data_IF_966527202506
#
_entry.id   IF_966527202506
#
_cell.length_a   1.000
_cell.length_b   1.000
_cell.length_c   1.000
_cell.angle_alpha   90.00
_cell.angle_beta   90.00
_cell.angle_gamma   90.00
#
_symmetry.space_group_name_H-M   'P 1'
#
loop_
_entity.id
_entity.type
_entity.pdbx_description
1 polymer ?
#
# COMPACT_ATOMS: atom_id res chain seq x y z
N UNK A 1 35.36 17.17 28.52
CA UNK A 1 33.94 18.11 28.91
C UNK A 1 33.61 18.95 27.08
N UNK A 2 34.65 18.73 26.43
CA UNK A 2 34.56 20.30 25.55
C UNK A 2 34.19 18.88 24.09
N UNK A 3 34.29 17.76 24.07
CA UNK A 3 34.20 17.02 22.74
C UNK A 3 33.26 16.44 22.89
N UNK A 4 32.31 16.21 23.54
CA UNK A 4 30.94 15.46 23.65
C UNK A 4 30.12 16.89 23.37
N UNK A 5 30.21 17.88 23.17
CA UNK A 5 29.50 19.69 22.92
C UNK A 5 29.91 19.56 21.56
N UNK A 6 30.72 18.95 20.89
CA UNK A 6 31.00 19.07 19.46
C UNK A 6 30.26 17.79 18.64
N UNK A 7 30.31 16.57 19.45
CA UNK A 7 29.68 15.79 18.38
C UNK A 7 28.40 16.05 18.30
N UNK A 8 27.83 16.71 19.41
CA UNK A 8 26.50 16.60 19.55
C UNK A 8 25.54 17.96 18.78
N UNK A 9 26.61 19.05 18.74
CA UNK A 9 26.40 20.17 17.88
C UNK A 9 26.23 19.18 16.45
N UNK A 10 27.26 18.73 15.84
CA UNK A 10 27.28 17.92 14.49
C UNK A 10 26.04 16.98 13.75
N UNK A 11 26.19 16.12 15.42
CA UNK A 11 24.58 15.44 14.93
C UNK A 11 23.40 16.38 14.72
N UNK A 12 22.88 17.37 15.56
CA UNK A 12 22.01 18.32 15.24
C UNK A 12 22.26 19.08 14.06
N UNK A 13 23.40 19.41 13.56
CA UNK A 13 23.36 19.75 12.71
C UNK A 13 22.95 18.96 11.46
N UNK A 14 23.69 17.41 11.17
CA UNK A 14 23.05 16.79 9.81
C UNK A 14 21.45 16.65 10.34
N UNK A 15 21.12 16.46 11.01
CA UNK A 15 19.38 16.59 11.78
C UNK A 15 18.61 17.42 10.85
N UNK A 16 19.02 18.53 11.20
CA UNK A 16 18.93 19.82 10.42
C UNK A 16 18.80 19.87 9.16
N UNK A 17 19.96 19.72 8.56
CA UNK A 17 20.78 19.66 6.82
C UNK A 17 19.58 18.96 6.57
N UNK A 18 19.32 17.35 7.06
CA UNK A 18 18.39 16.58 6.29
C UNK A 18 16.96 16.99 6.40
N UNK A 19 16.51 17.84 7.23
CA UNK A 19 15.11 18.42 7.80
C UNK A 19 14.91 19.62 6.62
N UNK A 20 15.56 20.40 6.21
CA UNK A 20 16.06 21.74 5.37
C UNK A 20 15.54 21.26 3.76
N UNK A 21 15.18 20.13 3.15
CA UNK A 21 14.98 19.48 1.84
C UNK A 21 13.72 18.72 1.82
N UNK A 22 13.06 18.99 3.14
CA UNK A 22 11.40 18.10 2.98
C UNK A 22 10.54 18.87 2.67
N UNK A 23 10.94 20.23 1.96
CA UNK A 23 9.72 21.41 1.62
C UNK A 23 8.95 20.90 0.07
N UNK A 24 8.89 19.96 -0.07
CA UNK A 24 7.48 19.65 -1.09
C UNK A 24 6.39 18.99 -1.44
N UNK A 25 6.45 17.79 -0.24
CA UNK A 25 5.27 16.61 -0.06
C UNK A 25 5.24 16.43 1.64
N UNK A 26 5.55 16.89 2.64
CA UNK A 26 5.53 16.98 4.11
C UNK A 26 6.41 18.08 4.50
N UNK A 27 5.53 18.69 5.96
CA UNK A 27 5.67 19.11 6.54
C UNK A 27 5.87 19.34 7.88
N UNK A 28 7.72 18.57 8.11
CA UNK A 28 7.65 18.04 9.77
C UNK A 28 7.77 19.07 10.74
N UNK A 29 6.79 19.41 11.75
CA UNK A 29 7.04 20.04 12.35
C UNK A 29 8.19 19.38 14.13
N UNK A 30 9.38 20.02 13.59
CA UNK A 30 10.29 19.25 14.35
C UNK A 30 10.05 19.33 16.23
N UNK A 31 9.49 20.61 16.33
CA UNK A 31 9.23 20.45 17.83
C UNK A 31 7.59 19.79 18.11
N UNK A 32 7.06 19.84 17.88
CA UNK A 32 6.07 18.58 17.69
C UNK A 32 6.68 17.10 17.85
N UNK A 33 7.43 16.80 17.02
CA UNK A 33 7.94 15.44 16.67
C UNK A 33 8.77 15.31 18.05
N UNK A 34 9.64 16.49 18.46
CA UNK A 34 10.38 16.49 19.70
C UNK A 34 9.36 16.04 20.51
N UNK A 35 8.16 16.92 21.57
CA UNK A 35 7.55 16.97 22.23
C UNK A 35 6.91 15.84 22.28
N UNK A 36 5.51 15.17 21.26
CA UNK A 36 4.80 13.90 21.76
C UNK A 36 5.18 12.96 21.00
N UNK A 37 6.66 12.94 19.49
CA UNK A 37 6.92 11.49 19.32
C UNK A 37 8.47 11.35 19.88
N UNK A 38 9.28 12.09 20.89
CA UNK A 38 10.50 12.54 21.49
C UNK A 38 10.78 10.71 21.46
N UNK A 39 10.17 9.61 21.88
CA UNK A 39 10.42 8.27 22.18
C UNK A 39 10.82 7.40 21.14
N UNK A 40 9.38 7.38 20.31
CA UNK A 40 9.11 6.94 19.00
C UNK A 40 11.21 7.26 17.86
N UNK A 41 10.88 8.50 18.02
CA UNK A 41 11.82 9.58 17.15
C UNK A 41 13.40 8.82 17.40
N UNK A 42 13.46 8.58 19.13
CA UNK A 42 14.87 8.21 19.35
C UNK A 42 15.19 6.69 19.04
N UNK A 43 13.95 5.70 19.76
CA UNK A 43 13.76 4.15 19.11
C UNK A 43 14.23 4.24 17.34
N UNK A 44 13.72 4.96 16.45
CA UNK A 44 13.86 4.94 15.20
C UNK A 44 15.00 5.80 14.78
N UNK A 45 15.75 6.08 15.54
CA UNK A 45 17.32 6.62 15.44
C UNK A 45 18.38 5.36 15.49
N UNK A 46 17.68 4.96 16.61
CA UNK A 46 18.60 3.44 17.28
C UNK A 46 18.63 2.49 16.47
N UNK A 47 17.22 2.18 15.69
CA UNK A 47 17.08 1.05 14.62
C UNK A 47 17.64 1.25 13.42
N UNK A 48 18.21 -0.08 12.60
CA UNK A 48 19.11 0.12 11.04
C UNK A 48 17.67 0.71 10.18
N UNK A 49 16.53 -0.40 10.27
CA UNK A 49 15.35 -0.32 9.02
C UNK A 49 14.84 0.81 8.97
N UNK A 50 14.84 1.84 9.85
CA UNK A 50 13.89 3.21 10.36
C UNK A 50 14.99 3.99 9.81
N UNK A 51 15.98 3.92 10.40
CA UNK A 51 17.01 4.98 9.99
C UNK A 51 17.25 4.84 8.38
N UNK A 52 17.59 3.65 7.80
CA UNK A 52 17.63 3.55 6.17
C UNK A 52 16.29 4.02 5.73
N UNK A 53 15.33 3.26 5.56
CA UNK A 53 14.14 3.90 5.11
C UNK A 53 13.86 5.77 5.26
N UNK A 54 14.48 6.43 7.09
CA UNK A 54 14.04 7.55 6.66
C UNK A 54 15.15 8.73 5.81
N UNK A 55 16.45 7.78 5.92
CA UNK A 55 17.36 8.20 5.05
C UNK A 55 17.32 8.00 3.36
N UNK A 56 16.78 6.72 3.07
CA UNK A 56 16.57 6.80 1.55
C UNK A 56 15.04 7.74 1.50
N UNK A 57 14.41 8.01 2.40
CA UNK A 57 12.67 9.05 1.35
C UNK A 57 13.35 10.21 1.11
N UNK A 58 14.72 10.58 2.39
CA UNK A 58 15.06 12.05 2.48
C UNK A 58 15.61 12.52 1.13
N UNK A 59 15.97 11.28 0.35
CA UNK A 59 16.89 11.78 -0.96
C UNK A 59 15.54 11.64 -2.25
N UNK A 60 14.62 10.75 -2.05
CA UNK A 60 13.47 10.88 -3.03
C UNK A 60 13.03 12.88 -3.12
N UNK A 61 12.76 12.74 -4.21
CA UNK A 61 12.00 14.04 -4.96
C UNK A 61 10.08 14.19 -4.45
N UNK A 62 9.92 15.27 -3.70
CA UNK A 62 8.79 14.83 -2.75
C UNK A 62 7.82 14.33 -3.82
N UNK A 63 7.38 14.54 -5.00
CA UNK A 63 6.53 14.42 -6.05
C UNK A 63 6.73 13.25 -6.30
N UNK A 64 7.84 12.38 -6.45
CA UNK A 64 8.27 10.76 -6.61
C UNK A 64 7.48 9.63 -6.22
N UNK A 65 6.55 9.96 -5.79
CA UNK A 65 5.76 8.08 -5.33
C UNK A 65 6.29 6.97 -5.38
N UNK A 66 6.89 6.68 -6.79
CA UNK A 66 7.92 5.64 -6.83
C UNK A 66 9.15 5.73 -6.26
N UNK A 67 9.72 6.30 -5.86
CA UNK A 67 11.19 6.23 -4.72
C UNK A 67 10.95 6.38 -3.40
N UNK A 68 9.32 7.12 -3.39
CA UNK A 68 8.98 6.89 -1.78
C UNK A 68 8.84 5.39 -1.25
N UNK A 69 7.70 5.38 -1.92
CA UNK A 69 7.02 3.40 -1.84
C UNK A 69 8.76 2.32 -2.13
N UNK A 70 9.27 2.80 -3.20
CA UNK A 70 10.71 1.38 -3.42
C UNK A 70 11.30 2.05 -2.08
N UNK A 71 11.32 3.06 -1.21
CA UNK A 71 12.30 3.27 -0.17
C UNK A 71 11.51 2.55 1.06
N UNK A 72 10.44 2.79 1.18
CA UNK A 72 9.63 2.32 2.10
C UNK A 72 9.79 0.78 2.22
N UNK A 73 9.53 0.23 0.77
CA UNK A 73 9.38 -1.28 0.99
C UNK A 73 10.53 -1.89 1.27
N UNK A 74 11.51 -1.22 0.89
CA UNK A 74 12.74 -1.28 0.54
C UNK A 74 13.24 -1.69 2.43
N UNK A 75 12.88 -0.94 3.16
CA UNK A 75 13.72 -0.35 5.29
C UNK A 75 12.08 -0.80 5.65
N UNK A 76 11.19 -0.09 5.52
CA UNK A 76 10.22 -0.48 7.00
C UNK A 76 10.39 -1.70 7.75
N UNK A 77 10.04 -1.80 8.72
CA UNK A 77 9.97 -2.07 9.98
C UNK A 77 8.98 -1.74 11.22
N UNK A 78 8.83 -2.64 12.14
CA UNK A 78 7.40 -1.99 13.11
C UNK A 78 7.72 -0.90 14.10
N UNK A 79 9.33 -0.47 13.68
CA UNK A 79 9.69 0.84 14.47
C UNK A 79 9.68 1.92 13.69
N UNK A 80 9.67 2.01 12.32
CA UNK A 80 9.39 3.01 11.44
C UNK A 80 7.66 3.21 11.42
N UNK A 81 6.77 2.00 11.59
CA UNK A 81 5.49 2.06 11.74
C UNK A 81 5.15 2.88 12.91
N UNK A 82 5.69 2.72 13.93
CA UNK A 82 5.26 3.40 15.73
C UNK A 82 5.87 4.80 15.20
N UNK A 83 6.82 5.18 15.08
CA UNK A 83 7.05 6.72 14.95
C UNK A 83 6.21 7.02 13.75
N UNK A 84 6.01 6.51 12.02
CA UNK A 84 4.87 7.40 12.04
C UNK A 84 3.68 7.47 11.58
N UNK A 85 3.14 6.76 12.71
CA UNK A 85 2.23 6.74 13.06
C UNK A 85 2.08 7.84 14.44
N UNK A 86 2.78 7.93 15.07
CA UNK A 86 3.17 8.98 16.09
C UNK A 86 2.97 10.53 15.73
N UNK A 87 3.64 10.25 14.62
CA UNK A 87 4.10 11.80 13.88
C UNK A 87 3.33 12.22 12.81
N UNK A 88 2.27 11.01 12.23
CA UNK A 88 1.80 11.71 11.09
C UNK A 88 0.81 11.11 11.09
N UNK A 89 -0.05 10.69 12.19
CA UNK A 89 -1.27 10.09 12.28
C UNK A 89 -2.25 10.28 13.77
N UNK A 90 -1.44 10.41 14.86
CA UNK A 90 -1.76 10.82 16.01
C UNK A 90 -1.49 11.79 16.62
N UNK A 91 -0.63 12.58 15.83
CA UNK A 91 -0.26 13.86 16.80
C UNK A 91 -0.17 15.24 15.40
N UNK A 92 0.04 14.16 14.28
CA UNK A 92 0.11 15.55 12.98
C UNK A 92 1.27 16.30 13.04
N UNK A 93 2.52 16.07 13.74
CA UNK A 93 3.37 16.56 13.34
C UNK A 93 4.26 16.76 12.05
N UNK A 94 3.97 15.72 11.19
CA UNK A 94 4.42 15.58 9.48
C UNK A 94 3.13 15.29 9.08
N UNK A 95 2.63 16.03 8.13
CA UNK A 95 1.41 16.80 7.44
C UNK A 95 1.85 16.56 6.15
N UNK A 96 1.02 15.70 5.39
CA UNK A 96 1.60 16.16 3.87
C UNK A 96 0.37 17.42 3.23
N UNK A 97 1.14 18.04 1.99
CA UNK A 97 0.37 19.07 1.53
C UNK A 97 -0.40 18.60 0.09
N UNK A 98 -1.54 18.40 0.51
CA UNK A 98 -2.48 18.25 -0.54
C UNK A 98 -1.79 18.18 -1.83
N UNK A 99 -2.35 17.02 -3.08
CA UNK A 99 -2.02 16.88 -4.41
C UNK A 99 -2.49 18.17 -4.82
N UNK A 100 -1.75 18.95 -5.88
CA UNK A 100 -2.31 20.28 -6.38
C UNK A 100 -2.25 19.72 -8.10
N UNK A 101 -3.14 19.71 -8.84
CA UNK A 101 -4.05 19.67 -8.73
C UNK A 101 -4.91 18.38 -7.91
N UNK A 102 -5.78 18.10 -7.09
CA UNK A 102 -6.39 17.15 -6.05
C UNK A 102 -6.75 15.92 -7.17
N UNK A 103 -5.50 14.82 -6.64
CA UNK A 103 -6.30 13.37 -7.10
C UNK A 103 -7.63 13.31 -7.38
N UNK A 104 -8.02 12.97 -8.10
CA UNK A 104 -10.07 12.64 -8.39
C UNK A 104 -9.89 11.49 -9.05
N UNK A 105 -10.75 10.39 -8.25
CA UNK A 105 -10.22 8.91 -8.74
C UNK A 105 -11.45 8.88 -9.90
N UNK A 106 -11.54 7.92 -10.80
CA UNK A 106 -12.32 7.53 -11.59
C UNK A 106 -12.94 6.56 -11.97
N UNK A 107 -13.90 5.79 -10.78
CA UNK A 107 -14.41 5.02 -10.66
C UNK A 107 -15.89 4.59 -11.67
N UNK A 108 -15.57 3.11 -12.29
CA UNK A 108 -16.39 2.74 -13.05
C UNK A 108 -17.50 2.60 -12.38
N UNK A 109 -18.76 3.42 -13.27
CA UNK A 109 -20.22 3.05 -12.99
C UNK A 109 -20.79 1.71 -12.92
N UNK A 110 -20.66 0.61 -14.04
CA UNK A 110 -20.77 -0.92 -13.94
C UNK A 110 -20.14 -1.35 -13.02
N UNK A 111 -21.41 -2.42 -12.01
CA UNK A 111 -20.28 -3.05 -10.73
C UNK A 111 -21.44 -4.23 -10.89
N UNK A 112 -20.79 -5.30 -10.60
CA UNK A 112 -21.72 -6.61 -10.59
C UNK A 112 -22.36 -6.38 -8.79
N UNK A 113 -24.13 -6.44 -9.57
CA UNK A 113 -24.87 -5.94 -8.74
C UNK A 113 -25.58 -7.25 -7.45
N UNK A 114 -25.12 -8.30 -7.89
CA UNK A 114 -25.49 -9.69 -7.54
C UNK A 114 -23.75 -10.18 -6.64
N UNK A 115 -23.15 -9.49 -6.58
CA UNK A 115 -22.24 -9.97 -6.34
C UNK A 115 -22.39 -9.66 -4.23
N UNK A 116 -22.13 -10.81 -3.61
CA UNK A 116 -21.95 -10.80 -2.18
C UNK A 116 -20.58 -11.32 -1.70
N UNK A 117 -19.85 -9.99 -0.72
CA UNK A 117 -18.62 -10.27 -0.32
C UNK A 117 -18.25 -11.92 0.17
N UNK A 118 -18.83 -12.62 0.19
CA UNK A 118 -18.66 -13.95 0.55
C UNK A 118 -18.08 -14.71 -0.72
N UNK A 119 -18.16 -14.43 -1.79
CA UNK A 119 -17.76 -14.76 -3.60
C UNK A 119 -15.73 -14.96 -3.05
N UNK A 120 -15.25 -13.73 -2.31
CA UNK A 120 -14.41 -13.41 -1.74
C UNK A 120 -13.73 -14.19 -0.79
N UNK A 121 -14.38 -14.73 -0.15
CA UNK A 121 -13.69 -16.29 0.62
C UNK A 121 -12.61 -16.97 -0.11
N UNK A 122 -11.22 -17.29 0.78
CA UNK A 122 -10.52 -17.54 0.64
C UNK A 122 -9.48 -16.85 0.02
N UNK A 123 -8.23 -17.37 -0.90
CA UNK A 123 -7.09 -16.78 -1.26
C UNK A 123 -7.16 -16.67 -2.98
N UNK A 124 -6.73 -15.52 -3.68
CA UNK A 124 -6.16 -14.96 -4.61
C UNK A 124 -5.57 -14.38 -4.93
N UNK A 125 -4.72 -14.66 -6.26
CA UNK A 125 -3.61 -14.22 -6.98
C UNK A 125 -4.18 -13.00 -7.62
N UNK A 126 -3.09 -11.95 -7.68
CA UNK A 126 -3.20 -10.69 -8.40
C UNK A 126 -2.46 -11.22 -9.53
N UNK A 127 -3.00 -11.66 -10.94
CA UNK A 127 -2.76 -11.58 -12.27
C UNK A 127 -2.02 -10.70 -13.16
N UNK A 128 -2.96 -9.70 -12.90
CA UNK A 128 -2.60 -8.48 -13.49
C UNK A 128 -2.82 -7.91 -12.78
N UNK A 129 -2.32 -6.46 -13.24
CA UNK A 129 -2.63 -5.12 -12.27
C UNK A 129 -2.06 -3.47 -13.04
N UNK A 130 -2.79 -2.78 -12.98
CA UNK A 130 -3.03 -1.23 -13.73
C UNK A 130 -1.93 -0.41 -13.17
N UNK A 131 -1.91 -0.30 -11.81
CA UNK A 131 -1.07 0.65 -11.40
C UNK A 131 0.57 0.16 -10.86
N UNK A 132 1.22 0.80 -11.84
CA UNK A 132 3.02 0.03 -11.74
C UNK A 132 3.55 0.51 -9.76
N UNK A 133 2.98 1.46 -9.34
CA UNK A 133 3.53 1.47 -7.90
C UNK A 133 2.75 0.12 -7.01
N UNK A 134 1.39 0.44 -7.16
CA UNK A 134 0.62 -1.00 -6.19
C UNK A 134 0.18 -1.92 -6.39
N UNK A 135 0.12 -2.14 -7.73
CA UNK A 135 -0.07 -3.71 -8.30
C UNK A 135 0.33 -5.04 -9.28
N UNK A 136 1.82 -4.37 -9.11
CA UNK A 136 2.65 -5.01 -9.83
C UNK A 136 3.90 -5.28 -9.62
N UNK A 137 3.62 -6.06 -7.93
CA UNK A 137 4.08 -6.95 -7.24
C UNK A 137 4.20 -8.71 -7.62
N UNK A 138 5.52 -9.31 -7.56
CA UNK A 138 5.79 -10.30 -7.44
C UNK A 138 5.12 -11.25 -6.51
N UNK A 139 4.70 -12.39 -6.82
CA UNK A 139 4.11 -13.31 -5.40
C UNK A 139 3.30 -12.98 -4.79
N UNK A 140 2.32 -12.18 -5.60
CA UNK A 140 0.91 -11.90 -4.70
C UNK A 140 -0.17 -12.04 -5.09
N UNK A 141 -0.27 -12.37 -3.43
CA UNK A 141 -1.40 -13.21 -2.97
C UNK A 141 -2.99 -12.27 -2.06
N UNK A 142 -3.91 -12.48 -1.85
CA UNK A 142 -4.80 -11.52 -0.68
C UNK A 142 -5.86 -12.81 -0.45
N UNK A 143 -5.78 -13.13 1.00
CA UNK A 143 -6.22 -14.17 0.96
C UNK A 143 -7.87 -13.59 2.18
N UNK A 144 -9.41 -13.59 1.96
CA UNK A 144 -10.42 -13.17 2.59
C UNK A 144 -10.65 -14.21 3.08
N UNK A 145 -10.94 -14.17 4.92
CA UNK A 145 -11.40 -14.94 5.79
C UNK A 145 -12.99 -14.31 6.60
N UNK A 146 -13.72 -14.80 6.60
CA UNK A 146 -14.93 -14.03 7.66
C UNK A 146 -14.33 -13.88 9.04
N UNK A 147 -14.23 -12.60 9.50
CA UNK A 147 -13.64 -12.57 10.36
C UNK A 147 -14.31 -13.18 11.87
N UNK A 148 -13.68 -13.66 13.17
CA UNK A 148 -14.05 -14.07 14.02
C UNK A 148 -14.89 -13.21 14.98
N UNK A 149 -14.01 -11.77 15.09
CA UNK A 149 -14.90 -10.78 16.14
C UNK A 149 -16.42 -10.37 15.63
N UNK A 150 -16.10 -9.69 14.18
CA UNK A 150 -17.80 -9.52 13.76
C UNK A 150 -18.09 -9.88 12.30
N UNK A 151 -19.07 -10.60 12.34
CA UNK A 151 -19.93 -11.53 11.06
C UNK A 151 -20.14 -10.19 10.18
N UNK A 152 -20.01 -9.41 9.75
CA UNK A 152 -19.80 -8.29 8.44
C UNK A 152 -18.93 -8.13 8.10
N UNK A 153 -17.57 -8.75 8.79
CA UNK A 153 -16.61 -7.92 8.49
C UNK A 153 -15.50 -9.44 8.03
N UNK A 154 -15.02 -9.03 7.10
CA UNK A 154 -13.34 -9.94 6.73
C UNK A 154 -12.53 -9.44 6.90
N UNK A 155 -11.65 -10.61 7.49
CA UNK A 155 -10.15 -10.10 7.55
C UNK A 155 -9.14 -10.22 6.27
N UNK A 156 -8.33 -9.78 5.90
CA UNK A 156 -7.62 -9.67 4.42
C UNK A 156 -6.36 -9.60 5.19
N UNK A 157 -5.41 -10.62 4.57
CA UNK A 157 -4.52 -10.93 4.70
C UNK A 157 -3.60 -10.53 3.13
N UNK A 158 -2.80 -9.87 3.18
CA UNK A 158 -2.27 -9.43 1.28
C UNK A 158 -0.29 -10.09 1.72
N UNK A 159 -0.11 -10.55 1.11
CA UNK A 159 1.37 -10.86 1.06
C UNK A 159 2.44 -10.63 -0.87
N UNK A 160 3.01 -10.15 -0.62
CA UNK A 160 3.70 -9.62 -1.78
C UNK A 160 5.52 -9.45 -1.83
N UNK A 161 6.05 -9.81 -2.90
CA UNK A 161 7.09 -9.08 -3.13
C UNK A 161 7.69 -8.65 -3.82
N UNK A 162 8.48 -7.75 -3.11
CA UNK A 162 8.87 -6.17 -3.23
C UNK A 162 10.43 -6.17 -3.89
N UNK A 163 11.15 -5.62 -4.63
CA UNK A 163 12.59 -5.63 -5.28
C UNK A 163 12.78 -4.46 -4.28
N UNK A 164 14.05 -4.74 -3.83
CA UNK A 164 14.39 -3.45 -2.50
C UNK A 164 15.32 -2.52 -3.67
N UNK A 165 15.58 -1.55 -3.07
CA UNK A 165 16.40 -0.20 -3.77
C UNK A 165 17.61 -0.52 -3.76
N UNK A 166 18.68 -1.42 -2.87
CA UNK A 166 19.83 -2.11 -3.02
C UNK A 166 20.21 -3.28 -3.22
N UNK A 167 19.11 -3.70 -4.62
CA UNK A 167 19.35 -5.10 -5.23
C UNK A 167 18.19 -6.19 -4.08
N UNK A 168 17.47 -7.01 -4.28
CA UNK A 168 17.17 -8.38 -3.87
C UNK A 168 15.67 -8.16 -3.55
N UNK A 169 15.41 -9.09 -3.19
CA UNK A 169 13.66 -9.16 -2.52
C UNK A 169 13.58 -9.32 -0.95
N UNK A 170 12.42 -8.69 -0.36
CA UNK A 170 11.77 -8.83 0.94
C UNK A 170 10.44 -9.07 0.51
N UNK A 171 10.12 -9.70 1.19
CA UNK A 171 8.56 -10.54 1.31
C UNK A 171 7.90 -9.26 2.27
N UNK A 172 6.39 -8.81 2.17
CA UNK A 172 5.98 -7.67 2.97
C UNK A 172 4.18 -8.84 3.14
N UNK A 173 3.61 -8.49 3.91
CA UNK A 173 2.74 -8.30 4.25
C UNK A 173 1.70 -7.12 4.44
N UNK A 174 0.40 -7.49 4.42
CA UNK A 174 -0.26 -6.46 4.54
C UNK A 174 -1.63 -6.60 5.71
N UNK A 175 -2.23 -6.34 6.57
CA UNK A 175 -3.57 -7.03 7.41
C UNK A 175 -4.54 -5.50 7.16
N UNK A 176 -5.80 -5.91 6.62
CA UNK A 176 -7.15 -5.04 6.51
C UNK A 176 -7.72 -5.69 6.78
N UNK A 177 -8.97 -4.67 6.72
CA UNK A 177 -10.55 -5.53 7.43
C UNK A 177 -11.55 -4.90 6.20
N UNK A 178 -12.08 -6.21 5.54
CA UNK A 178 -13.67 -5.64 4.67
C UNK A 178 -14.56 -5.61 5.29
N UNK A 179 -15.47 -4.94 4.55
CA UNK A 179 -16.86 -4.39 4.63
C UNK A 179 -17.45 -4.56 3.24
N UNK A 180 -18.80 -4.97 3.59
CA UNK A 180 -19.44 -5.19 1.54
C UNK A 180 -20.61 -3.64 2.00
N UNK A 181 -20.05 -2.71 1.15
CA UNK A 181 -21.22 -1.79 1.45
C UNK A 181 -22.42 -1.74 0.20
N UNK A 182 -22.55 -2.33 -0.60
CA UNK A 182 -23.73 -3.05 -1.98
C UNK A 182 -23.52 -3.46 -2.99
N UNK A 183 -23.90 -4.69 -3.23
CA UNK A 183 -23.37 -5.25 -4.15
C UNK A 183 -21.92 -5.39 -4.43
N UNK A 184 -21.48 -5.57 -5.80
CA UNK A 184 -20.12 -5.39 -5.96
C UNK A 184 -19.47 -4.86 -5.26
N UNK A 185 -19.92 -3.67 -4.67
CA UNK A 185 -19.05 -2.64 -3.45
C UNK A 185 -18.60 -3.20 -2.46
N UNK A 186 -17.20 -2.86 -2.02
CA UNK A 186 -16.97 -3.46 -0.97
C UNK A 186 -15.45 -2.19 -0.36
N UNK A 187 -15.48 -2.04 0.78
CA UNK A 187 -14.68 -1.20 1.66
C UNK A 187 -13.45 -1.90 2.57
N UNK A 188 -11.84 -1.34 1.91
CA UNK A 188 -11.29 -2.16 3.07
C UNK A 188 -10.84 -1.19 3.91
N UNK A 189 -10.27 -1.20 4.86
CA UNK A 189 -9.45 -0.04 5.85
C UNK A 189 -8.28 -0.46 6.65
N UNK A 190 -7.02 -0.11 6.60
CA UNK A 190 -5.77 -0.31 7.61
C UNK A 190 -5.36 0.61 8.11
N UNK A 191 -3.89 -0.10 8.79
CA UNK A 191 -2.82 0.90 9.18
C UNK A 191 -1.69 0.43 8.66
N UNK A 192 -1.06 1.21 7.82
CA UNK A 192 -0.53 0.78 6.64
C UNK A 192 0.88 1.82 6.82
N UNK A 193 2.66 1.26 7.32
CA UNK A 193 3.23 2.71 6.90
C UNK A 193 3.62 3.66 8.41
N UNK A 194 2.23 3.67 8.91
CA UNK A 194 2.12 4.49 10.16
C UNK A 194 0.81 5.16 9.99
N UNK A 195 0.37 5.16 8.75
CA UNK A 195 -1.08 5.83 7.86
C UNK A 195 -2.29 5.00 8.11
N UNK A 196 -3.46 5.59 8.19
CA UNK A 196 -5.38 5.28 8.14
C UNK A 196 -4.93 5.13 6.82
N UNK A 197 -5.12 3.95 5.64
CA UNK A 197 -5.54 3.92 4.95
C UNK A 197 -7.28 3.54 4.72
N UNK A 198 -8.29 4.01 3.63
CA UNK A 198 -9.19 3.57 2.97
C UNK A 198 -9.22 3.15 1.42
N UNK A 199 -9.97 2.37 1.39
CA UNK A 199 -10.61 2.09 0.01
C UNK A 199 -11.67 1.56 -0.20
N UNK A 200 -12.50 2.01 -1.76
CA UNK A 200 -13.53 1.40 -1.79
C UNK A 200 -13.40 0.54 -3.38
N UNK A 201 -13.34 -0.45 -3.61
CA UNK A 201 -13.41 -1.36 -3.92
C UNK A 201 -14.52 -1.86 -5.11
N UNK A 202 -14.50 -1.80 -6.47
CA UNK A 202 -15.86 -2.11 -7.23
C UNK A 202 -15.33 -3.98 -8.13
N UNK A 203 -16.20 -4.37 -7.62
CA UNK A 203 -15.74 -6.01 -8.72
C UNK A 203 -16.77 -5.58 -9.88
N UNK A 204 -16.00 -5.45 -11.13
CA UNK A 204 -16.50 -4.92 -12.44
C UNK A 204 -16.97 -6.75 -13.57
N UNK A 205 -16.66 -7.62 -12.58
CA UNK A 205 -16.74 -8.97 -13.75
C UNK A 205 -16.58 -9.93 -12.51
N UNK A 206 -16.87 -10.75 -12.50
CA UNK A 206 -17.05 -12.24 -12.14
C UNK A 206 -17.02 -13.11 -13.38
N UNK A 207 -15.66 -13.65 -13.13
CA UNK A 207 -15.17 -15.01 -14.37
C UNK A 207 -16.46 -15.87 -14.04
N UNK A 208 -16.60 -16.95 -14.71
CA UNK A 208 -17.04 -17.74 -14.75
C UNK A 208 -16.59 -19.00 -13.67
N UNK A 209 -17.58 -19.13 -13.27
CA UNK A 209 -17.81 -20.02 -11.82
C UNK A 209 -16.93 -19.61 -10.63
N UNK A 210 -16.75 -18.24 -10.50
CA UNK A 210 -15.74 -18.25 -10.08
C UNK A 210 -14.55 -17.75 -9.78
N UNK A 211 -14.53 -18.01 -10.79
CA UNK A 211 -12.60 -18.25 -11.43
C UNK A 211 -11.52 -17.11 -11.24
N UNK A 212 -11.86 -15.74 -11.37
CA UNK A 212 -11.29 -14.22 -11.37
C UNK A 212 -12.06 -13.41 -11.47
N UNK A 213 -11.95 -12.22 -11.09
CA UNK A 213 -12.41 -11.07 -10.62
C UNK A 213 -12.08 -9.91 -11.57
N UNK A 214 -12.31 -9.07 -12.16
CA UNK A 214 -11.66 -7.80 -12.26
C UNK A 214 -12.51 -7.07 -11.47
N UNK A 215 -11.22 -5.92 -10.59
CA UNK A 215 -11.49 -5.07 -9.89
C UNK A 215 -10.94 -3.92 -9.85
N UNK A 216 -11.88 -3.16 -9.15
CA UNK A 216 -11.21 -1.64 -9.34
C UNK A 216 -11.12 -1.27 -7.97
N UNK A 217 -10.56 -0.55 -7.63
CA UNK A 217 -10.28 0.61 -6.41
C UNK A 217 -9.38 1.82 -6.91
N UNK A 218 -10.52 2.31 -5.72
CA UNK A 218 -10.42 4.16 -5.13
C UNK A 218 -9.54 3.97 -3.76
N UNK A 219 -8.32 4.36 -3.31
CA UNK A 219 -7.84 4.60 -1.74
C UNK A 219 -7.53 5.86 -1.39
N UNK A 220 -7.19 6.04 -0.56
CA UNK A 220 -6.63 7.43 0.54
C UNK A 220 -5.65 6.55 1.28
N UNK A 221 -5.02 7.55 1.47
CA UNK A 221 -3.93 7.65 3.03
C UNK A 221 -4.36 8.67 3.39
N UNK A 222 -4.46 8.91 4.57
CA UNK A 222 -4.79 9.79 5.61
C UNK A 222 -6.13 10.45 4.86
N UNK A 223 -6.64 12.04 4.81
CA UNK A 223 -7.60 12.61 4.41
C UNK A 223 -7.04 13.16 3.02
N UNK A 224 -5.72 13.35 2.55
CA UNK A 224 -5.46 13.96 1.56
C UNK A 224 -4.79 13.24 0.06
N UNK A 225 -4.60 12.35 0.35
CA UNK A 225 -3.70 11.85 -0.42
C UNK A 225 -5.01 10.85 -0.99
N UNK A 226 -4.89 10.61 -2.52
CA UNK A 226 -5.40 9.61 -3.01
C UNK A 226 -5.08 8.47 -4.29
N UNK A 227 -5.15 7.70 -4.51
CA UNK A 227 -4.64 6.37 -5.22
C UNK A 227 -5.82 5.66 -5.85
N UNK A 228 -5.68 5.26 -7.13
CA UNK A 228 -6.33 4.91 -7.93
C UNK A 228 -5.89 3.27 -8.84
N UNK A 229 -6.12 2.33 -9.20
CA UNK A 229 -6.03 1.14 -9.55
C UNK A 229 -6.74 0.29 -9.88
N UNK A 230 -6.74 -0.99 -10.42
CA UNK A 230 -7.63 -2.02 -11.14
C UNK A 230 -6.55 -3.00 -11.06
N UNK A 231 -7.11 -4.56 -10.45
CA UNK A 231 -6.61 -6.10 -10.71
C UNK A 231 -7.34 -6.88 -11.14
N UNK A 232 -6.59 -7.89 -11.73
CA UNK A 232 -7.29 -9.39 -12.14
C UNK A 232 -7.02 -10.27 -11.00
N UNK A 233 -7.69 -10.35 -9.95
CA UNK A 233 -7.68 -11.71 -9.04
C UNK A 233 -8.09 -12.69 -9.86
N UNK A 234 -7.43 -13.84 -9.16
CA UNK A 234 -7.50 -15.44 -9.79
C UNK A 234 -7.56 -16.28 -8.84
N UNK A 235 -8.42 -17.42 -8.77
CA UNK A 235 -8.28 -18.68 -8.07
C UNK A 235 -6.73 -19.48 -7.98
N UNK A 236 -6.10 -19.58 -9.35
CA UNK A 236 -4.74 -19.93 -9.69
C UNK A 236 -3.60 -18.97 -9.55
N UNK A 237 -2.38 -19.47 -9.74
CA UNK A 237 -1.23 -18.36 -9.82
C UNK A 237 -1.36 -17.56 -11.31
N UNK A 238 -1.68 -18.10 -12.67
CA UNK A 238 -2.23 -17.58 -13.87
C UNK A 238 -3.60 -18.39 -14.71
N UNK A 239 -4.09 -17.72 -15.41
CA UNK A 239 -5.43 -18.03 -16.13
C UNK A 239 -5.16 -18.77 -17.31
N UNK A 240 -6.05 -19.37 -17.30
CA UNK A 240 -6.32 -20.51 -18.76
C UNK A 240 -6.58 -19.28 -19.64
N UNK A 241 -6.38 -20.44 -21.12
CA UNK A 241 -6.92 -19.52 -22.67
C UNK A 241 -8.14 -19.00 -22.76
N UNK A 242 -9.18 -19.92 -22.23
CA UNK A 242 -10.66 -19.30 -21.89
C UNK A 242 -11.15 -18.88 -20.96
N UNK A 243 -10.33 -18.41 -19.96
CA UNK A 243 -10.45 -17.19 -18.87
C UNK A 243 -10.07 -16.03 -19.62
N UNK A 244 -8.88 -16.27 -20.07
CA UNK A 244 -8.12 -14.95 -20.60
C UNK A 244 -9.61 -14.33 -21.55
N UNK A 245 -9.73 -15.09 -22.86
CA UNK A 245 -10.91 -14.77 -23.84
C UNK A 245 -11.97 -14.04 -22.79
N UNK A 246 -12.61 -14.38 -21.72
CA UNK A 246 -13.63 -13.97 -21.24
C UNK A 246 -13.09 -12.51 -20.71
N UNK A 247 -11.79 -12.39 -19.87
CA UNK A 247 -11.50 -11.47 -18.96
C UNK A 247 -10.95 -10.21 -20.02
N UNK A 248 -10.29 -10.61 -21.43
CA UNK A 248 -10.53 -9.29 -22.58
C UNK A 248 -11.50 -8.91 -22.69
N UNK A 249 -12.65 -9.55 -23.22
CA UNK A 249 -13.91 -9.48 -23.21
C UNK A 249 -14.61 -8.56 -22.01
N UNK A 250 -14.52 -8.74 -20.99
CA UNK A 250 -14.89 -7.88 -19.52
C UNK A 250 -14.14 -6.64 -19.76
N UNK A 251 -12.84 -6.70 -20.22
CA UNK A 251 -12.27 -5.40 -20.15
C UNK A 251 -12.67 -4.59 -21.29
N UNK A 252 -13.30 -5.00 -22.33
CA UNK A 252 -13.76 -4.27 -23.65
C UNK A 252 -14.68 -3.74 -23.56
N UNK A 253 -16.00 -4.45 -22.46
CA UNK A 253 -17.25 -4.04 -21.91
C UNK A 253 -16.64 -2.47 -21.23
N UNK A 254 -16.06 -2.97 -20.41
CA UNK A 254 -15.66 -1.64 -19.41
C UNK A 254 -15.04 -0.48 -19.69
N UNK A 255 -14.68 -1.01 -21.15
CA UNK A 255 -14.14 0.56 -22.06
C UNK A 255 -12.39 0.60 -21.24
N UNK A 256 -11.53 -0.57 -20.62
CA UNK A 256 -10.29 -0.76 -19.89
C UNK A 256 -9.60 -0.93 -20.91
N UNK A 257 -8.07 -0.15 -20.71
CA UNK A 257 -7.33 -0.89 -22.19
C UNK A 257 -6.26 -1.73 -21.32
N UNK A 258 -6.55 -3.38 -21.54
CA UNK A 258 -5.75 -4.25 -21.17
C UNK A 258 -4.64 -4.20 -21.41
N UNK A 259 -3.70 -3.25 -22.30
CA UNK A 259 -2.64 -3.20 -22.61
C UNK A 259 -1.56 -2.76 -21.78
N UNK A 260 -2.35 -1.94 -20.86
CA UNK A 260 -1.74 -1.26 -19.96
C UNK A 260 -1.38 -2.25 -18.67
N UNK A 261 -1.66 -3.14 -18.49
CA UNK A 261 -1.55 -3.73 -17.35
C UNK A 261 -0.76 -4.43 -17.25
N UNK A 262 0.20 -4.67 -16.08
CA UNK A 262 1.22 -5.57 -15.60
C UNK A 262 0.94 -7.16 -15.39
N UNK A 263 1.86 -7.71 -16.05
CA UNK A 263 1.55 -9.61 -15.16
C UNK A 263 2.60 -9.79 -14.01
N UNK A 264 2.23 -9.60 -12.75
CA UNK A 264 2.89 -10.68 -11.42
C UNK A 264 3.47 -11.49 -12.00
N UNK A 265 4.61 -12.21 -11.65
CA UNK A 265 5.16 -14.08 -11.64
C UNK A 265 4.52 -14.37 -9.91
N UNK A 266 3.59 -15.31 -10.45
CA UNK A 266 2.91 -15.69 -9.42
C UNK A 266 3.72 -17.62 -9.14
N UNK A 267 4.22 -17.47 -10.39
CA UNK A 267 4.61 -19.25 -10.87
C UNK A 267 5.91 -19.82 -10.15
N UNK A 268 6.98 -18.57 -9.76
CA UNK A 268 8.29 -19.12 -9.40
C UNK A 268 8.53 -18.91 -8.21
N UNK A 269 9.21 -19.43 -6.92
CA UNK A 269 9.44 -19.26 -5.65
C UNK A 269 8.78 -18.58 -4.81
N UNK A 270 6.95 -18.36 -5.04
CA UNK A 270 6.50 -17.51 -3.82
C UNK A 270 6.45 -18.43 -2.74
N UNK A 271 7.26 -18.37 -1.99
CA UNK A 271 7.47 -19.27 -0.36
C UNK A 271 6.14 -18.52 0.70
N UNK A 272 5.11 -19.00 0.11
CA UNK A 272 3.89 -18.49 0.68
C UNK A 272 3.76 -19.82 1.71
N UNK A 273 4.97 -19.90 2.61
CA UNK A 273 5.01 -20.81 3.92
C UNK A 273 3.25 -20.68 4.52
N UNK A 274 2.36 -21.08 4.12
CA UNK A 274 0.96 -21.34 4.94
C UNK A 274 1.00 -22.01 5.98
N UNK A 275 1.08 -21.35 6.86
CA UNK A 275 1.07 -21.45 7.89
C UNK A 275 0.10 -21.02 8.86
#
# INVERSE_FOLDING_TARGET
MFHKKKAMKTAIFLYLGMVLEFAHCSNPNILCIAEHCGVQSAKCLGDEGCRSAMMCITGCAANNQTCLFDCIYSYEDDVFDEFMKCASTDHQCITNDPPNPPVVCHPPQKVESSFTIDQLTGSWYIVKGLNPIYDCFDCQVTTFKPSVKVDTVYDVFEKFDVKTVKGGVRHRSVNETATQASGGIYNLTSMQMGHNTHSQWRILHVGTGNAFLLAYYCGSISADYFFEGSIVYSRTPSLTSNQLVELVAAFKEQGIDYSKYCTPNNTKNCSFNTS
#
